data_IF_400801094445
#
_entry.id   IF_400801094445
#
_cell.length_a   1.000
_cell.length_b   1.000
_cell.length_c   1.000
_cell.angle_alpha   90.00
_cell.angle_beta   90.00
_cell.angle_gamma   90.00
#
_symmetry.space_group_name_H-M   'P 1'
#
loop_
_entity.id
_entity.type
_entity.pdbx_description
1 polymer ?
#
# COMPACT_ATOMS: atom_id res chain seq x y z
N UNK A 1 -1.13 10.28 3.16
CA UNK A 1 0.26 9.60 3.67
C UNK A 1 1.30 10.61 3.29
N UNK A 2 1.93 10.75 4.04
CA UNK A 2 3.13 12.08 3.80
C UNK A 2 4.17 11.06 3.71
N UNK A 3 5.05 10.93 2.79
CA UNK A 3 6.26 9.96 2.14
C UNK A 3 7.01 11.05 1.93
N UNK A 4 8.21 11.08 3.11
CA UNK A 4 9.54 12.02 2.62
C UNK A 4 10.08 11.31 1.56
N UNK A 5 10.00 11.62 0.48
CA UNK A 5 10.51 11.05 -0.79
C UNK A 5 11.84 11.93 -1.36
N UNK A 6 12.35 13.19 -0.16
CA UNK A 6 13.81 13.34 -0.13
C UNK A 6 14.77 12.97 0.87
N UNK A 7 14.27 12.13 1.89
CA UNK A 7 14.69 10.80 2.89
C UNK A 7 15.87 9.87 2.07
N UNK A 8 16.94 10.02 2.06
CA UNK A 8 17.86 8.73 1.15
C UNK A 8 17.55 7.38 1.90
N UNK A 9 17.22 7.62 3.23
CA UNK A 9 17.11 6.92 4.19
C UNK A 9 16.38 5.76 3.21
N UNK A 10 15.49 6.04 3.17
CA UNK A 10 13.87 6.26 2.40
C UNK A 10 13.73 5.84 0.71
N UNK A 11 14.57 6.02 -0.04
CA UNK A 11 14.72 6.39 -1.11
C UNK A 11 16.04 5.75 -2.13
N UNK A 12 17.28 6.62 -1.85
CA UNK A 12 18.26 6.87 -2.61
C UNK A 12 19.39 5.70 -2.21
N UNK A 13 19.14 5.59 -0.38
CA UNK A 13 20.52 4.50 -0.08
C UNK A 13 20.10 3.24 -0.85
N UNK A 14 20.97 2.65 -1.25
CA UNK A 14 21.21 1.61 -2.36
C UNK A 14 20.73 0.17 -0.94
N UNK A 15 21.16 0.43 0.13
CA UNK A 15 21.51 -0.67 1.72
C UNK A 15 20.26 -0.59 2.02
N UNK A 16 19.61 0.33 2.31
CA UNK A 16 18.40 0.70 3.04
C UNK A 16 17.39 0.62 2.53
N UNK A 17 17.25 1.05 1.34
CA UNK A 17 16.01 1.38 0.54
C UNK A 17 16.88 0.93 -1.27
N UNK A 18 15.22 1.36 -2.19
CA UNK A 18 15.40 0.75 -3.60
C UNK A 18 16.50 1.39 -4.26
N UNK A 19 17.51 2.62 -3.60
CA UNK A 19 18.96 3.18 -4.68
C UNK A 19 18.40 4.27 -5.61
N UNK A 20 16.53 4.44 -5.47
CA UNK A 20 16.44 5.35 -6.48
C UNK A 20 16.32 6.76 -6.00
N UNK A 21 16.54 7.98 -7.03
CA UNK A 21 15.78 9.31 -6.61
C UNK A 21 14.77 9.83 -7.23
N UNK A 22 13.70 9.85 -6.42
CA UNK A 22 12.23 10.24 -7.04
C UNK A 22 13.03 11.71 -8.12
N UNK A 23 12.04 11.28 -9.43
CA UNK A 23 11.46 12.85 -10.13
C UNK A 23 11.02 14.08 -9.13
N UNK A 24 11.88 14.95 -8.80
CA UNK A 24 11.26 16.05 -8.13
C UNK A 24 11.59 16.21 -7.01
N UNK A 25 12.61 15.36 -6.56
CA UNK A 25 13.29 15.03 -5.50
C UNK A 25 14.62 15.03 -5.49
N UNK A 26 15.36 15.26 -4.23
CA UNK A 26 17.18 15.09 -4.32
C UNK A 26 17.34 15.60 -5.16
N UNK A 27 18.24 15.09 -5.73
CA UNK A 27 19.51 15.79 -6.66
C UNK A 27 18.48 15.67 -8.54
N UNK A 28 17.55 15.65 -8.13
CA UNK A 28 16.62 15.47 -9.60
C UNK A 28 15.56 16.65 -8.96
N UNK A 29 15.60 17.41 -8.04
CA UNK A 29 14.75 18.35 -7.44
C UNK A 29 14.72 19.37 -8.58
N UNK A 30 15.33 19.59 -9.83
CA UNK A 30 15.11 20.72 -10.91
C UNK A 30 13.92 20.49 -11.58
N UNK A 31 13.44 19.27 -11.65
CA UNK A 31 12.22 19.12 -12.30
C UNK A 31 10.71 19.34 -11.80
N UNK A 32 10.47 20.37 -12.28
CA UNK A 32 8.92 21.26 -11.26
C UNK A 32 7.96 20.66 -11.87
N UNK A 33 7.70 20.29 -13.21
CA UNK A 33 6.88 19.62 -14.01
C UNK A 33 6.66 18.60 -13.90
N UNK A 34 5.10 17.92 -13.66
CA UNK A 34 4.56 16.39 -14.02
C UNK A 34 4.80 16.36 -15.12
N UNK A 35 5.12 14.66 -15.86
CA UNK A 35 5.65 14.75 -16.77
C UNK A 35 3.76 14.19 -17.52
N UNK A 36 2.82 14.01 -17.26
CA UNK A 36 2.18 13.82 -17.54
C UNK A 36 0.66 14.42 -16.58
N UNK A 37 -0.20 14.66 -17.34
CA UNK A 37 -1.77 15.46 -16.70
C UNK A 37 -2.20 14.03 -15.94
N UNK A 38 -3.03 14.83 -14.75
CA UNK A 38 -3.74 13.29 -14.23
C UNK A 38 -4.88 12.68 -14.56
N UNK A 39 -5.57 13.79 -15.68
CA UNK A 39 -6.40 13.45 -16.69
C UNK A 39 -5.91 12.27 -17.91
N UNK A 40 -4.50 12.09 -18.29
CA UNK A 40 -3.90 11.01 -18.94
C UNK A 40 -3.49 9.61 -18.42
N UNK A 41 -3.81 9.75 -17.10
CA UNK A 41 -3.96 8.79 -16.26
C UNK A 41 -5.13 8.04 -16.01
N UNK A 42 -5.34 6.57 -16.07
CA UNK A 42 -5.77 5.45 -15.28
C UNK A 42 -5.37 4.27 -14.82
N UNK A 43 -5.72 4.09 -13.72
CA UNK A 43 -5.55 2.85 -12.57
C UNK A 43 -6.39 2.09 -12.97
N UNK A 44 -6.37 1.13 -13.82
CA UNK A 44 -7.24 -0.26 -13.41
C UNK A 44 -7.11 -1.00 -12.64
N UNK A 45 -7.98 -1.33 -12.09
CA UNK A 45 -7.90 -2.65 -10.80
C UNK A 45 -9.38 -3.54 -10.45
N UNK A 46 -8.77 -4.69 -10.62
CA UNK A 46 -9.63 -5.65 -9.87
C UNK A 46 -9.86 -6.20 -8.51
N UNK A 47 -9.80 -5.15 -7.93
CA UNK A 47 -9.69 -4.90 -6.53
C UNK A 47 -9.23 -5.61 -5.77
N UNK A 48 -8.19 -6.58 -6.41
CA UNK A 48 -6.85 -7.53 -5.34
C UNK A 48 -6.32 -6.87 -4.97
N UNK A 49 -5.49 -5.18 -5.03
CA UNK A 49 -4.14 -4.47 -4.74
C UNK A 49 -4.74 -4.88 -3.55
N UNK A 50 -3.49 -5.16 -2.97
CA UNK A 50 -3.08 -5.54 -1.48
C UNK A 50 -1.33 -5.33 -1.56
N UNK A 51 -0.89 -4.28 -0.22
CA UNK A 51 0.73 -3.64 -0.06
C UNK A 51 0.66 -2.64 -0.45
N UNK A 52 2.23 -2.30 -1.65
CA UNK A 52 2.83 -1.53 -2.48
C UNK A 52 1.79 -0.97 -3.25
N UNK A 53 1.17 -1.88 -4.40
CA UNK A 53 -0.35 -0.79 -4.84
C UNK A 53 -0.83 -0.15 -4.78
N UNK A 54 -1.33 -0.35 -3.45
CA UNK A 54 -2.36 0.30 -2.17
C UNK A 54 -1.44 2.01 -2.09
N UNK A 55 -0.46 1.81 -1.68
CA UNK A 55 0.23 3.05 -1.30
C UNK A 55 0.53 3.95 -2.08
N UNK A 56 0.67 3.11 -3.79
CA UNK A 56 0.82 4.38 -5.06
C UNK A 56 -0.91 4.18 -5.56
N UNK A 57 -1.77 3.67 -5.66
CA UNK A 57 -3.07 4.32 -5.42
C UNK A 57 -3.66 5.44 -4.66
N UNK A 58 -3.13 5.34 -3.06
CA UNK A 58 -3.45 6.06 -2.42
C UNK A 58 -2.78 7.85 -3.20
N UNK A 59 -1.22 7.76 -3.16
CA UNK A 59 -0.54 8.71 -3.68
C UNK A 59 -0.85 9.16 -4.99
N UNK A 60 -1.30 8.44 -5.93
CA UNK A 60 -2.16 8.73 -7.55
C UNK A 60 -3.47 9.48 -7.14
N UNK A 61 -4.30 8.61 -6.36
CA UNK A 61 -5.84 9.43 -6.43
C UNK A 61 -5.91 10.74 -5.55
N UNK A 62 -5.26 10.38 -4.46
CA UNK A 62 -5.02 11.93 -3.16
C UNK A 62 -4.59 12.72 -3.57
N UNK A 63 -3.09 12.76 -4.17
CA UNK A 63 -2.12 13.96 -4.26
C UNK A 63 -2.56 14.17 -5.61
N UNK A 64 -2.56 13.31 -6.67
CA UNK A 64 -1.99 13.57 -8.15
C UNK A 64 -4.04 13.69 -8.44
N UNK A 65 -4.75 13.48 -8.21
CA UNK A 65 -5.81 13.38 -8.70
C UNK A 65 -6.24 11.96 -9.99
N UNK A 66 -5.52 11.28 -9.79
CA UNK A 66 -5.86 9.98 -11.04
C UNK A 66 -6.91 9.60 -10.89
N UNK A 67 -7.57 9.03 -11.61
CA UNK A 67 -8.80 8.40 -11.66
C UNK A 67 -8.47 7.25 -11.62
N UNK A 68 -9.70 6.11 -10.47
CA UNK A 68 -9.42 4.80 -10.83
C UNK A 68 -10.91 4.00 -11.44
N UNK A 69 -10.42 3.04 -12.28
CA UNK A 69 -11.77 1.73 -12.75
C UNK A 69 -11.26 0.87 -12.19
N UNK A 70 -12.09 0.09 -10.92
CA UNK A 70 -12.76 -1.32 -11.17
C UNK A 70 -13.26 -1.94 -12.08
N UNK A 71 -13.03 -2.96 -12.18
CA UNK A 71 -13.15 -4.34 -13.06
C UNK A 71 -14.07 -5.36 -12.20
N UNK A 72 -15.27 -5.45 -12.72
CA UNK A 72 -15.47 -6.77 -12.30
C UNK A 72 -16.16 -6.63 -10.49
N UNK A 73 -15.89 -7.87 -9.58
CA UNK A 73 -16.26 -7.93 -8.45
C UNK A 73 -16.99 -8.67 -8.73
N UNK A 74 -17.91 -8.28 -6.50
CA UNK A 74 -19.30 -8.98 -6.76
C UNK A 74 -20.28 -8.83 -7.93
N UNK A 75 -21.32 -10.19 -8.02
CA UNK A 75 -22.42 -9.67 -9.15
C UNK A 75 -23.69 -9.01 -7.98
N UNK A 76 -23.19 -7.86 -7.94
CA UNK A 76 -24.45 -6.50 -7.21
C UNK A 76 -23.96 -5.39 -8.05
N UNK A 77 -25.30 -5.01 -8.42
CA UNK A 77 -24.78 -3.48 -8.46
C UNK A 77 -24.29 -2.54 -8.00
N UNK A 78 -23.43 -1.75 -8.11
CA UNK A 78 -22.83 -0.45 -7.19
C UNK A 78 -21.83 -0.62 -7.60
N UNK A 79 -21.13 0.27 -6.51
CA UNK A 79 -19.48 0.64 -6.37
C UNK A 79 -18.89 -0.35 -6.03
N UNK A 80 -17.24 -0.32 -6.59
CA UNK A 80 -15.93 -1.28 -6.16
C UNK A 80 -15.05 -0.71 -5.63
N UNK A 81 -14.63 -0.88 -4.73
CA UNK A 81 -13.17 -0.56 -4.11
C UNK A 81 -11.57 -1.24 -5.06
N UNK A 82 -10.92 0.14 -5.67
CA UNK A 82 -9.82 -0.35 -6.26
C UNK A 82 -9.04 -0.98 -5.66
N UNK A 83 -9.01 -0.95 -4.16
CA UNK A 83 -7.95 -1.69 -3.44
C UNK A 83 -8.83 -2.13 -2.63
N UNK A 84 -9.08 -3.78 -2.39
CA UNK A 84 -9.57 -4.80 -1.61
C UNK A 84 -8.80 -5.17 -0.46
N UNK A 85 -7.71 -5.25 -0.93
CA UNK A 85 -6.47 -6.31 0.65
C UNK A 85 -6.25 -4.92 1.20
N UNK A 86 -5.10 -5.24 2.20
CA UNK A 86 -4.58 -4.57 3.17
C UNK A 86 -3.78 -3.20 2.52
N UNK A 87 -3.76 -1.98 3.16
CA UNK A 87 -3.77 -0.17 2.93
C UNK A 87 -2.43 0.02 4.08
N UNK A 88 -1.63 -1.16 4.27
CA UNK A 88 -1.00 -0.25 5.53
C UNK A 88 0.66 -0.49 4.40
N UNK A 89 1.59 0.08 5.26
CA UNK A 89 2.65 0.75 4.65
C UNK A 89 4.25 -0.60 4.64
N UNK A 90 3.91 -0.50 5.55
CA UNK A 90 5.08 -1.36 6.57
C UNK A 90 4.17 -3.07 7.17
N UNK A 91 5.36 -3.92 6.42
CA UNK A 91 5.00 -5.56 7.20
C UNK A 91 6.23 -5.78 7.68
N UNK A 92 6.29 -6.22 9.21
CA UNK A 92 7.36 -6.83 9.71
C UNK A 92 7.28 -8.61 9.55
N UNK A 93 8.34 -8.87 9.37
CA UNK A 93 8.20 -10.34 9.29
C UNK A 93 8.42 -11.13 10.90
N UNK A 94 7.27 -12.14 11.15
CA UNK A 94 7.43 -12.64 12.53
C UNK A 94 8.41 -13.02 13.17
N UNK A 95 9.38 -13.56 12.31
CA UNK A 95 10.60 -13.99 12.68
C UNK A 95 11.68 -12.74 13.18
N UNK A 96 11.35 -11.45 13.01
CA UNK A 96 12.22 -10.23 12.91
C UNK A 96 11.43 -10.08 14.40
N UNK A 97 9.97 -9.98 14.67
CA UNK A 97 10.05 -9.64 15.74
C UNK A 97 9.90 -10.55 16.71
N UNK A 98 9.96 -11.65 17.07
CA UNK A 98 10.37 -12.46 17.66
C UNK A 98 11.63 -12.31 18.02
N UNK A 99 12.74 -11.96 16.75
CA UNK A 99 14.35 -11.35 17.56
C UNK A 99 14.36 -10.31 18.36
N UNK A 100 13.59 -9.26 17.56
CA UNK A 100 13.76 -8.09 18.60
C UNK A 100 13.06 -8.30 19.91
N UNK A 101 11.69 -9.11 19.81
CA UNK A 101 10.96 -9.54 21.42
C UNK A 101 12.44 -10.35 22.12
N UNK A 102 13.40 -10.87 21.50
CA UNK A 102 14.30 -11.61 22.59
C UNK A 102 15.36 -10.68 23.07
N UNK A 103 15.72 -9.81 22.14
CA UNK A 103 16.97 -8.25 21.85
C UNK A 103 15.94 -7.56 23.36
N UNK A 104 14.91 -7.38 22.97
CA UNK A 104 14.44 -6.52 24.14
C UNK A 104 14.51 -7.13 25.26
N UNK A 105 13.96 -8.21 25.77
CA UNK A 105 13.72 -8.71 27.04
C UNK A 105 15.27 -8.91 27.49
N UNK A 106 15.87 -9.22 26.91
CA UNK A 106 17.83 -9.75 27.42
C UNK A 106 18.52 -8.38 27.23
N UNK A 107 18.04 -7.21 27.22
CA UNK A 107 19.60 -6.00 27.19
C UNK A 107 18.09 -4.74 28.09
N UNK A 108 16.70 -5.06 28.36
CA UNK A 108 16.02 -3.61 28.66
C UNK A 108 15.38 -4.09 29.97
N UNK A 109 15.27 -5.78 30.27
CA UNK A 109 14.49 -5.97 31.45
C UNK A 109 15.61 -5.85 32.51
N UNK A 110 15.25 -5.08 33.71
CA UNK A 110 15.48 -5.40 35.34
C UNK A 110 16.09 -6.11 35.99
N UNK A 111 14.96 -6.91 35.86
CA UNK A 111 14.71 -8.09 37.14
C UNK A 111 14.04 -9.57 36.02
N UNK A 112 14.55 -10.21 36.83
CA UNK A 112 13.84 -11.91 36.11
C UNK A 112 12.34 -11.72 36.14
N UNK A 113 11.21 -11.28 36.97
CA UNK A 113 9.99 -10.56 37.29
C UNK A 113 9.66 -10.17 35.68
N UNK A 114 10.19 -8.93 35.40
CA UNK A 114 10.06 -8.21 34.51
C UNK A 114 10.20 -9.29 33.35
N UNK A 115 11.70 -9.62 32.99
CA UNK A 115 11.77 -10.57 31.73
C UNK A 115 10.57 -11.77 31.72
N UNK A 116 10.32 -12.03 33.19
CA UNK A 116 8.73 -13.42 32.71
C UNK A 116 7.64 -12.86 31.87
N UNK A 117 7.55 -11.59 33.00
CA UNK A 117 6.02 -10.89 32.44
C UNK A 117 6.07 -10.64 31.19
N UNK A 118 7.47 -10.01 30.06
CA UNK A 118 7.31 -9.59 28.74
C UNK A 118 7.41 -10.67 27.78
N UNK A 119 7.39 -11.81 28.28
CA UNK A 119 7.77 -13.39 27.52
C UNK A 119 6.13 -13.43 27.47
N UNK A 120 5.33 -13.06 28.43
CA UNK A 120 3.80 -13.31 28.27
C UNK A 120 3.00 -12.52 26.81
N UNK A 121 3.47 -11.43 26.67
CA UNK A 121 3.17 -10.66 25.66
C UNK A 121 3.53 -10.68 24.18
N UNK A 122 4.86 -10.35 24.32
CA UNK A 122 5.51 -9.94 23.34
C UNK A 122 5.64 -11.27 22.30
N UNK A 123 6.28 -11.05 21.10
CA UNK A 123 6.19 -12.13 20.12
C UNK A 123 7.27 -13.16 20.66
N UNK A 124 6.52 -14.23 20.63
CA UNK A 124 7.19 -15.31 21.01
C UNK A 124 7.41 -16.59 19.41
N UNK A 125 7.73 -17.69 19.54
CA UNK A 125 7.62 -18.66 18.36
C UNK A 125 6.40 -19.55 18.68
N UNK A 126 5.54 -19.68 17.45
CA UNK A 126 4.33 -20.01 17.28
C UNK A 126 4.48 -21.69 17.69
N UNK A 127 3.36 -21.96 18.22
CA UNK A 127 2.87 -23.54 18.59
C UNK A 127 3.15 -23.87 17.22
N UNK A 128 2.86 -23.53 15.95
CA UNK A 128 2.68 -24.04 15.05
C UNK A 128 4.05 -23.92 14.04
N UNK A 129 4.46 -24.80 12.82
CA UNK A 129 5.38 -24.52 12.05
C UNK A 129 4.57 -23.41 10.91
N UNK A 130 5.33 -22.21 10.73
CA UNK A 130 4.58 -21.54 8.92
C UNK A 130 5.76 -21.37 8.32
N UNK A 131 5.09 -20.94 7.03
CA UNK A 131 5.90 -20.83 5.90
C UNK A 131 6.29 -18.99 6.02
N UNK A 132 4.93 -18.28 6.16
CA UNK A 132 5.14 -17.01 5.74
C UNK A 132 4.11 -16.61 6.95
N UNK A 133 4.90 -15.83 7.88
CA UNK A 133 4.20 -14.79 8.70
C UNK A 133 4.48 -13.18 9.04
N UNK A 134 3.44 -12.55 8.68
CA UNK A 134 3.79 -10.76 8.88
C UNK A 134 2.93 -9.94 9.33
N UNK A 135 3.49 -9.00 10.29
CA UNK A 135 1.90 -8.01 10.90
C UNK A 135 2.24 -6.52 9.95
N UNK A 136 0.93 -6.01 9.71
CA UNK A 136 1.40 -5.04 9.01
C UNK A 136 1.34 -3.44 10.70
N UNK A 137 2.88 -3.24 10.46
CA UNK A 137 3.51 -2.56 11.11
C UNK A 137 3.14 -1.36 11.57
N UNK A 138 3.03 -0.95 10.07
CA UNK A 138 2.99 0.68 10.09
C UNK A 138 1.41 1.04 8.94
N UNK A 139 0.38 1.96 9.69
CA UNK A 139 -0.91 2.30 8.88
C UNK A 139 -0.30 2.91 8.41
N UNK A 140 -1.30 3.14 7.21
CA UNK A 140 -1.23 4.57 6.21
C UNK A 140 -2.59 5.42 6.84
N UNK A 141 -2.02 6.51 7.22
CA UNK A 141 -2.73 7.40 7.28
C UNK A 141 -2.60 8.97 6.17
N UNK A 142 -4.56 9.11 5.73
CA UNK A 142 -4.43 10.01 4.67
C UNK A 142 -4.14 11.45 5.03
N UNK A 143 -3.76 11.98 4.04
CA UNK A 143 -3.00 13.39 4.13
C UNK A 143 -4.61 13.66 4.38
N UNK A 144 -4.37 15.18 5.32
CA UNK A 144 -5.85 15.68 5.84
C UNK A 144 -6.61 15.29 6.48
N UNK A 145 -6.46 13.63 7.18
CA UNK A 145 -7.24 13.03 8.10
C UNK A 145 -6.78 12.41 9.06
N UNK A 146 -5.36 13.64 9.47
CA UNK A 146 -4.59 13.00 10.62
C UNK A 146 -4.85 13.18 11.90
N UNK A 147 -5.81 13.89 12.29
CA UNK A 147 -6.62 14.50 13.38
C UNK A 147 -7.46 13.38 13.90
N UNK A 148 -8.13 12.58 12.57
CA UNK A 148 -8.76 11.76 12.86
C UNK A 148 -8.38 10.29 13.21
N UNK A 149 -7.07 10.15 12.89
CA UNK A 149 -6.31 9.38 13.23
C UNK A 149 -6.41 7.55 12.78
N UNK A 150 -7.55 7.71 11.43
CA UNK A 150 -8.00 6.65 10.88
C UNK A 150 -7.17 6.37 10.14
N UNK A 151 -6.75 4.63 10.02
CA UNK A 151 -5.84 3.89 9.03
C UNK A 151 -6.83 3.60 7.62
N UNK A 152 -6.43 4.16 6.34
CA UNK A 152 -6.75 4.35 5.00
C UNK A 152 -7.56 2.79 4.56
N UNK A 153 -6.96 2.04 5.54
CA UNK A 153 -7.56 0.34 5.47
C UNK A 153 -9.04 0.24 5.81
N UNK A 154 -9.27 0.94 6.31
CA UNK A 154 -10.65 1.27 7.42
C UNK A 154 -11.66 2.63 6.65
N UNK A 155 -11.23 3.17 5.48
CA UNK A 155 -12.20 4.37 4.52
C UNK A 155 -12.65 3.10 3.57
N UNK A 156 -13.82 3.42 3.61
CA UNK A 156 -14.37 3.46 2.60
C UNK A 156 -14.16 3.90 0.72
N UNK A 157 -13.43 3.64 0.50
CA UNK A 157 -12.79 4.36 -1.07
C UNK A 157 -13.09 3.85 -2.14
N UNK A 158 -13.99 4.40 -2.79
CA UNK A 158 -15.00 3.39 -4.08
C UNK A 158 -14.39 3.91 -5.18
N UNK A 159 -14.04 3.20 -6.53
CA UNK A 159 -13.50 3.62 -7.25
C UNK A 159 -14.05 4.56 -8.65
N UNK A 160 -13.52 5.92 -9.40
CA UNK A 160 -14.10 6.89 -9.96
C UNK A 160 -15.22 5.97 -11.08
N UNK A 161 -15.21 4.38 -11.44
CA UNK A 161 -16.18 4.06 -12.36
C UNK A 161 -15.89 2.54 -11.67
N UNK A 162 -16.86 2.02 -11.93
CA UNK A 162 -17.07 0.36 -12.46
C UNK A 162 -17.47 0.26 -13.52
N UNK A 163 -16.55 -1.33 -14.31
CA UNK A 163 -16.65 -1.61 -15.33
C UNK A 163 -17.17 -3.19 -15.20
N UNK A 164 -17.95 -3.65 -15.95
CA UNK A 164 -18.43 -5.23 -16.08
C UNK A 164 -17.18 -6.25 -17.31
N UNK A 165 -16.74 -6.83 -16.28
CA UNK A 165 -15.89 -8.50 -17.55
C UNK A 165 -16.53 -8.90 -18.36
N UNK A 166 -16.14 -8.64 -19.49
CA UNK A 166 -16.95 -9.49 -20.60
C UNK A 166 -16.43 -10.77 -21.12
N UNK A 167 -16.81 -11.31 -21.57
CA UNK A 167 -16.17 -12.65 -21.29
C UNK A 167 -14.65 -12.49 -22.80
N UNK A 168 -14.65 -11.82 -23.48
CA UNK A 168 -13.29 -12.18 -24.46
C UNK A 168 -12.71 -10.72 -24.06
N UNK A 169 -13.11 -10.49 -22.46
CA UNK A 169 -11.52 -9.47 -21.74
C UNK A 169 -10.84 -10.89 -20.93
N UNK A 170 -11.84 -11.63 -20.28
CA UNK A 170 -11.13 -13.13 -19.46
C UNK A 170 -10.29 -13.60 -20.47
N UNK A 171 -9.92 -13.66 -21.49
CA UNK A 171 -9.06 -14.40 -22.82
C UNK A 171 -8.11 -13.75 -23.52
N UNK A 172 -8.23 -12.30 -23.45
CA UNK A 172 -7.67 -11.45 -24.09
C UNK A 172 -7.52 -10.14 -23.48
N UNK A 173 -6.48 -9.86 -22.45
CA UNK A 173 -6.11 -8.83 -21.98
C UNK A 173 -6.17 -7.33 -22.91
N UNK A 174 -6.08 -7.46 -23.84
CA UNK A 174 -6.02 -5.93 -24.97
C UNK A 174 -7.78 -5.66 -24.88
N UNK A 175 -8.79 -6.52 -24.62
CA UNK A 175 -10.04 -6.32 -24.53
C UNK A 175 -10.36 -5.77 -23.51
N UNK A 176 -10.10 -6.08 -22.37
CA UNK A 176 -10.07 -5.40 -21.31
C UNK A 176 -9.63 -3.81 -21.11
N UNK A 177 -7.94 -3.98 -21.49
CA UNK A 177 -7.71 -2.16 -21.79
C UNK A 177 -8.61 -1.34 -23.43
N UNK A 178 -8.41 -1.75 -24.19
CA UNK A 178 -9.78 -1.25 -24.85
C UNK A 178 -10.72 -0.75 -24.20
N UNK A 179 -11.69 -1.47 -24.04
CA UNK A 179 -12.59 -1.06 -22.87
C UNK A 179 -12.37 0.08 -21.80
N UNK A 180 -11.02 -0.08 -21.25
CA UNK A 180 -10.54 1.01 -20.13
C UNK A 180 -10.50 2.24 -20.59
N UNK A 181 -9.63 2.49 -22.07
CA UNK A 181 -9.49 3.02 -22.38
C UNK A 181 -11.05 4.34 -23.31
N UNK A 182 -11.77 3.07 -23.82
CA UNK A 182 -12.96 3.92 -24.17
C UNK A 182 -13.62 4.69 -22.93
N UNK A 183 -13.91 3.68 -21.69
CA UNK A 183 -14.68 4.47 -20.62
C UNK A 183 -14.22 5.05 -19.95
N UNK A 184 -12.65 5.83 -20.27
CA UNK A 184 -11.36 6.92 -19.50
C UNK A 184 -11.12 7.78 -19.82
N UNK A 185 -11.10 8.20 -21.47
CA UNK A 185 -11.03 8.67 -22.51
C UNK A 185 -11.88 9.09 -23.48
N UNK A 186 -12.92 8.54 -23.96
CA UNK A 186 -14.22 8.29 -24.82
C UNK A 186 -13.72 8.13 -26.30
N UNK A 187 -12.93 7.11 -26.35
CA UNK A 187 -12.60 6.35 -27.23
C UNK A 187 -12.23 7.30 -29.06
#
# INVERSE_FOLDING_TARGET
LKYNLSDPLQTSNVRLASGIVPTGYGSRSNFTEDPFRAEDIIILSNGMCASTCSIFTELMVQQSGVKTIAVSGRPQLGPMVPVGGTKGTLILDYDYLELISAVAILNFSTSDEQAREWVEFLPSPFGINFHDAGVNFQDNIRKGLEMDGIPTQFLNDTASCRIWVEPQMYLNVSKLWEKTAAVAFGG
#
